data_IF_670401858133
#
_entry.id   IF_670401858133
#
_cell.length_a   1.000
_cell.length_b   1.000
_cell.length_c   1.000
_cell.angle_alpha   90.00
_cell.angle_beta   90.00
_cell.angle_gamma   90.00
#
_symmetry.space_group_name_H-M   'P 1'
#
loop_
_entity.id
_entity.type
_entity.pdbx_description
1 polymer ?
#
# COMPACT_ATOMS: atom_id res chain seq x y z
N UNK A 1 -41.49 -14.80 7.30
CA UNK A 1 -40.82 -15.33 8.59
C UNK A 1 -39.63 -14.50 9.27
N UNK A 2 -39.12 -15.06 10.45
CA UNK A 2 -38.72 -14.07 11.28
C UNK A 2 -37.27 -13.98 10.77
N UNK A 3 -36.64 -12.84 10.37
CA UNK A 3 -35.79 -12.56 10.40
C UNK A 3 -34.55 -12.71 11.51
N UNK A 4 -33.87 -13.74 11.38
CA UNK A 4 -32.74 -13.97 12.35
C UNK A 4 -31.89 -12.84 12.15
N UNK A 5 -31.44 -12.14 13.24
CA UNK A 5 -30.66 -11.18 13.35
C UNK A 5 -29.27 -11.19 12.85
N UNK A 6 -28.49 -12.43 12.27
CA UNK A 6 -27.45 -13.12 12.41
C UNK A 6 -27.49 -13.54 10.27
N UNK A 7 -26.10 -13.92 10.82
CA UNK A 7 -25.70 -14.07 9.44
C UNK A 7 -25.60 -15.27 9.07
N UNK A 8 -26.56 -15.44 7.97
CA UNK A 8 -27.43 -16.21 7.22
C UNK A 8 -27.20 -16.72 5.75
N UNK A 9 -26.13 -16.00 5.21
CA UNK A 9 -25.93 -16.10 3.47
C UNK A 9 -24.35 -15.72 3.21
N UNK A 10 -23.82 -14.96 4.53
CA UNK A 10 -22.02 -14.78 3.72
C UNK A 10 -21.21 -15.76 4.63
N UNK A 11 -20.41 -16.64 3.64
CA UNK A 11 -19.12 -17.25 4.18
C UNK A 11 -18.08 -16.26 3.60
N UNK A 12 -17.67 -16.62 4.99
CA UNK A 12 -15.71 -16.51 4.89
C UNK A 12 -15.14 -17.37 4.27
N UNK A 13 -14.65 -17.41 2.97
CA UNK A 13 -13.51 -18.66 1.93
C UNK A 13 -11.89 -18.18 2.55
N UNK A 14 -10.95 -18.97 3.07
CA UNK A 14 -9.68 -19.30 3.24
C UNK A 14 -9.48 -20.45 2.22
N UNK A 15 -8.19 -20.21 1.45
CA UNK A 15 -7.93 -21.15 0.39
C UNK A 15 -6.09 -21.37 1.36
N UNK A 16 -5.79 -22.43 0.77
CA UNK A 16 -4.26 -22.41 0.43
C UNK A 16 -3.46 -22.53 2.25
N UNK A 17 -4.91 -22.59 2.91
CA UNK A 17 -4.37 -23.35 4.45
C UNK A 17 -3.39 -24.13 5.36
N UNK A 18 -2.73 -24.43 5.65
CA UNK A 18 -1.91 -25.92 5.79
C UNK A 18 -1.75 -25.90 7.83
N UNK A 19 -1.59 -26.79 8.21
CA UNK A 19 -1.57 -27.34 9.72
C UNK A 19 -0.03 -27.42 10.10
N UNK A 20 -0.06 -27.04 11.38
CA UNK A 20 1.32 -27.24 12.09
C UNK A 20 1.95 -28.81 11.80
N UNK A 21 2.98 -28.62 12.75
CA UNK A 21 4.10 -29.72 12.46
C UNK A 21 3.32 -31.13 13.18
N UNK A 22 2.13 -30.70 13.89
CA UNK A 22 1.19 -32.02 14.60
C UNK A 22 0.10 -32.33 14.10
N UNK A 23 -0.28 -31.72 12.37
CA UNK A 23 -1.07 -31.64 11.94
C UNK A 23 -2.37 -31.11 12.59
N UNK A 24 -2.27 -29.98 12.96
CA UNK A 24 -3.40 -28.84 13.80
C UNK A 24 -3.65 -27.73 12.74
N UNK A 25 -4.31 -27.41 12.26
CA UNK A 25 -4.56 -25.67 11.68
C UNK A 25 -5.80 -24.68 13.03
N UNK A 26 -4.89 -23.74 13.30
CA UNK A 26 -5.52 -22.95 14.87
C UNK A 26 -6.29 -21.83 13.75
N UNK A 27 -7.68 -22.30 13.98
CA UNK A 27 -8.69 -21.00 13.14
C UNK A 27 -9.07 -19.52 14.66
N UNK A 28 -8.69 -18.58 14.56
CA UNK A 28 -8.91 -17.49 15.61
C UNK A 28 -9.99 -16.52 14.83
N UNK A 29 -11.27 -16.53 15.84
CA UNK A 29 -12.41 -15.64 15.58
C UNK A 29 -12.20 -14.47 16.36
N UNK A 30 -12.20 -12.96 16.19
CA UNK A 30 -11.75 -12.01 16.73
C UNK A 30 -12.65 -10.88 16.74
N UNK A 31 -13.40 -10.21 17.68
CA UNK A 31 -14.15 -9.58 17.58
C UNK A 31 -13.62 -7.93 16.94
N UNK A 32 -14.19 -7.57 15.51
CA UNK A 32 -12.81 -6.39 15.50
C UNK A 32 -13.65 -5.29 15.63
N UNK A 33 -15.10 -5.60 15.74
CA UNK A 33 -15.94 -4.19 16.56
C UNK A 33 -17.60 -4.92 16.96
N UNK A 34 -18.05 -3.73 17.96
CA UNK A 34 -19.61 -4.94 18.81
C UNK A 34 -18.59 -5.70 20.06
N UNK A 35 -17.72 -5.82 20.68
CA UNK A 35 -17.17 -7.05 21.48
C UNK A 35 -17.28 -8.04 21.49
N UNK A 36 -17.96 -9.43 20.08
CA UNK A 36 -18.49 -10.47 20.31
C UNK A 36 -18.05 -10.62 18.59
N UNK A 37 -17.32 -12.36 18.57
CA UNK A 37 -17.17 -12.56 17.37
C UNK A 37 -17.72 -14.03 17.33
N UNK A 38 -18.21 -14.79 15.97
CA UNK A 38 -19.27 -15.31 15.83
C UNK A 38 -18.95 -16.54 14.52
N UNK A 39 -19.09 -17.82 15.02
CA UNK A 39 -18.57 -18.25 13.60
C UNK A 39 -19.54 -19.63 14.18
N UNK A 40 -20.43 -19.85 12.93
CA UNK A 40 -21.91 -20.64 12.80
C UNK A 40 -21.50 -21.97 11.83
N UNK A 41 -20.84 -21.83 10.84
CA UNK A 41 -20.58 -22.83 9.92
C UNK A 41 -19.61 -22.69 9.21
N UNK A 42 -18.65 -23.93 8.95
CA UNK A 42 -17.33 -24.06 8.52
C UNK A 42 -17.36 -25.43 7.62
N UNK A 43 -16.96 -24.87 6.36
CA UNK A 43 -16.72 -25.91 5.44
C UNK A 43 -15.47 -25.94 5.24
N UNK A 44 -14.46 -27.55 5.67
CA UNK A 44 -13.26 -27.82 4.59
C UNK A 44 -13.39 -28.33 3.54
N UNK A 45 -12.67 -28.21 2.82
CA UNK A 45 -12.18 -29.01 1.91
C UNK A 45 -11.08 -29.14 1.68
N UNK A 46 -10.64 -30.64 2.38
CA UNK A 46 -9.04 -31.33 2.27
C UNK A 46 -8.71 -31.55 0.22
N UNK A 47 -7.45 -30.71 0.20
CA UNK A 47 -6.89 -30.49 -1.30
C UNK A 47 -5.72 -31.36 -1.58
N UNK A 48 -5.27 -32.31 -2.34
CA UNK A 48 -3.95 -32.87 -2.55
C UNK A 48 -2.68 -31.66 -2.01
N UNK A 49 -2.20 -32.40 -0.95
CA UNK A 49 -1.32 -31.99 -0.06
C UNK A 49 -0.37 -30.36 -1.31
N UNK A 50 -0.56 -29.20 -1.22
CA UNK A 50 -0.81 -27.98 -1.91
C UNK A 50 0.21 -27.52 -0.36
N UNK A 51 1.49 -27.52 -0.66
CA UNK A 51 3.11 -26.90 0.63
C UNK A 51 2.45 -25.62 0.84
N UNK A 52 2.31 -25.28 2.45
CA UNK A 52 2.20 -24.34 2.84
C UNK A 52 2.56 -23.13 1.94
N UNK A 53 1.46 -22.30 1.46
CA UNK A 53 1.87 -20.72 1.15
C UNK A 53 1.50 -19.75 2.34
N UNK A 54 2.80 -20.19 3.11
CA UNK A 54 3.36 -19.54 4.27
C UNK A 54 3.44 -18.30 3.57
N UNK A 55 3.04 -16.76 3.59
CA UNK A 55 3.16 -15.37 3.02
C UNK A 55 4.30 -14.99 3.91
N UNK A 56 5.60 -15.20 3.12
CA UNK A 56 6.95 -15.16 4.19
C UNK A 56 7.03 -13.50 3.91
N UNK A 57 6.79 -12.82 4.96
CA UNK A 57 7.45 -10.91 5.52
C UNK A 57 8.66 -11.24 5.48
N UNK A 58 9.41 -10.65 5.20
CA UNK A 58 10.75 -9.77 5.82
C UNK A 58 10.75 -8.90 5.87
N UNK A 59 11.29 -8.03 6.73
CA UNK A 59 11.58 -6.84 6.84
C UNK A 59 12.80 -6.21 7.05
N UNK A 60 13.10 -5.37 6.68
CA UNK A 60 14.60 -5.02 6.66
C UNK A 60 14.77 -3.67 7.55
N UNK A 61 15.46 -3.16 8.03
CA UNK A 61 16.05 -1.82 8.71
C UNK A 61 17.46 -1.37 7.89
N UNK A 62 17.23 -0.79 7.16
CA UNK A 62 18.66 -0.17 6.86
C UNK A 62 19.09 1.13 7.71
N UNK A 63 20.52 0.97 8.05
CA UNK A 63 21.10 2.26 8.42
C UNK A 63 22.36 1.60 9.14
N UNK A 64 23.06 2.68 10.27
CA UNK A 64 24.45 2.69 11.23
C UNK A 64 23.82 2.05 12.01
N UNK A 65 24.89 0.70 12.92
CA UNK A 65 24.62 0.33 14.09
C UNK A 65 26.05 0.99 15.21
N UNK A 66 26.15 2.18 15.03
CA UNK A 66 27.07 2.46 16.06
C UNK A 66 26.44 3.24 17.06
N UNK A 67 25.52 3.10 17.71
CA UNK A 67 24.70 4.03 18.97
C UNK A 67 24.24 4.92 18.61
N UNK A 68 25.22 6.12 18.25
CA UNK A 68 25.59 7.45 17.94
C UNK A 68 24.28 7.89 17.00
N UNK A 69 24.66 7.42 15.97
CA UNK A 69 23.79 7.44 14.48
C UNK A 69 22.51 6.52 14.34
N UNK A 70 22.59 5.69 14.78
CA UNK A 70 21.13 4.37 14.44
C UNK A 70 21.87 2.73 15.67
N UNK A 71 20.92 2.29 15.21
CA UNK A 71 20.94 1.01 16.42
C UNK A 71 20.32 -0.17 15.31
N UNK A 72 20.88 -1.43 15.48
CA UNK A 72 20.17 -2.64 14.61
C UNK A 72 18.66 -2.67 16.00
N UNK A 73 17.72 -2.96 14.56
CA UNK A 73 15.92 -2.80 15.30
C UNK A 73 16.04 -4.23 15.85
N UNK A 74 15.34 -3.73 16.97
CA UNK A 74 15.39 -5.31 18.25
C UNK A 74 14.50 -6.22 17.78
N UNK A 75 14.98 -7.29 17.93
CA UNK A 75 13.92 -8.60 17.77
C UNK A 75 13.59 -9.39 18.62
N UNK A 76 12.34 -9.92 18.74
CA UNK A 76 11.11 -8.60 18.19
C UNK A 76 10.84 -7.21 18.77
N UNK A 77 10.40 -6.32 18.07
CA UNK A 77 9.98 -5.45 18.40
C UNK A 77 8.47 -5.52 19.17
N UNK A 78 8.09 -4.10 19.56
CA UNK A 78 7.19 -3.76 20.60
C UNK A 78 6.07 -4.59 19.91
N UNK A 79 5.68 -4.69 18.59
CA UNK A 79 4.99 -5.42 17.55
C UNK A 79 5.06 -6.63 17.83
N UNK A 80 6.05 -7.10 18.01
CA UNK A 80 6.00 -9.08 17.73
C UNK A 80 7.19 -9.69 17.13
N UNK A 81 7.36 -8.55 15.87
CA UNK A 81 7.95 -8.83 14.53
C UNK A 81 9.60 -8.92 14.39
N UNK A 82 9.87 -10.01 13.62
CA UNK A 82 11.18 -10.05 13.71
C UNK A 82 11.95 -9.29 12.74
N UNK A 83 13.03 -8.52 12.76
CA UNK A 83 13.82 -7.58 11.83
C UNK A 83 15.02 -8.59 11.57
N UNK A 84 15.41 -7.70 10.30
CA UNK A 84 16.72 -7.96 9.37
C UNK A 84 17.69 -6.74 9.44
N UNK A 85 17.98 -6.17 10.22
CA UNK A 85 18.95 -5.18 10.04
C UNK A 85 20.49 -4.91 9.64
N UNK A 86 20.66 -4.45 8.65
CA UNK A 86 21.55 -3.98 7.61
C UNK A 86 22.14 -2.67 8.09
N UNK A 87 23.70 -2.55 8.35
CA UNK A 87 24.35 -1.88 9.15
C UNK A 87 25.56 -1.59 8.01
N UNK A 88 26.08 -1.47 6.88
CA UNK A 88 26.91 -1.86 6.67
C UNK A 88 26.71 -0.83 5.04
N UNK A 89 27.86 -0.33 4.55
CA UNK A 89 27.85 0.49 3.25
C UNK A 89 28.61 -0.45 1.91
N UNK A 90 29.88 -1.00 1.81
CA UNK A 90 30.74 -1.48 1.50
C UNK A 90 29.98 -2.37 0.28
N UNK A 91 30.93 -2.07 -0.59
CA UNK A 91 30.29 -2.61 -1.89
C UNK A 91 30.33 -4.27 -2.05
N UNK A 92 29.65 -5.32 -2.27
CA UNK A 92 29.70 -6.47 -1.97
C UNK A 92 29.14 -7.20 -0.96
N UNK A 93 28.61 -6.43 0.55
CA UNK A 93 28.08 -6.57 1.37
C UNK A 93 27.14 -7.36 1.52
N UNK A 94 27.08 -8.36 1.97
CA UNK A 94 25.60 -9.14 2.34
C UNK A 94 25.15 -9.56 3.22
N UNK A 95 23.61 -9.52 3.47
CA UNK A 95 22.93 -10.13 4.38
C UNK A 95 22.10 -11.09 3.90
N UNK A 96 22.86 -12.18 4.46
CA UNK A 96 21.99 -13.63 3.70
C UNK A 96 21.38 -14.20 5.12
N UNK A 97 20.34 -15.36 4.58
CA UNK A 97 19.01 -15.91 5.27
C UNK A 97 18.61 -15.09 6.28
N UNK A 98 17.91 -14.13 5.68
CA UNK A 98 16.90 -13.52 6.26
C UNK A 98 15.87 -14.23 7.02
N UNK A 99 15.38 -13.49 8.14
CA UNK A 99 14.10 -13.86 9.02
C UNK A 99 12.93 -13.32 8.42
N UNK A 100 12.01 -14.38 8.50
CA UNK A 100 10.60 -13.48 8.62
C UNK A 100 10.49 -12.65 9.79
N UNK A 101 8.87 -12.12 9.73
CA UNK A 101 8.82 -11.10 10.78
C UNK A 101 7.78 -12.51 12.01
N UNK A 102 7.84 -13.68 11.44
CA UNK A 102 7.66 -14.57 12.62
C UNK A 102 8.87 -15.46 12.92
N UNK A 103 10.07 -14.95 12.62
CA UNK A 103 11.68 -15.44 13.20
C UNK A 103 11.54 -16.57 12.44
N UNK A 104 11.43 -16.96 11.28
CA UNK A 104 11.51 -18.12 10.19
C UNK A 104 12.43 -17.59 9.47
N UNK A 105 13.49 -18.72 9.00
CA UNK A 105 14.86 -18.53 7.99
C UNK A 105 13.68 -18.60 6.50
N UNK A 106 14.66 -18.17 5.70
CA UNK A 106 14.45 -18.00 4.40
C UNK A 106 15.74 -18.05 4.03
N UNK A 107 15.47 -18.50 2.92
CA UNK A 107 16.91 -18.14 1.23
C UNK A 107 17.19 -16.73 1.06
N UNK A 108 16.70 -15.63 1.14
CA UNK A 108 16.19 -14.76 0.72
C UNK A 108 17.53 -14.07 1.56
N UNK A 109 18.46 -13.30 0.50
CA UNK A 109 19.27 -12.29 0.71
C UNK A 109 19.40 -10.88 0.08
N UNK A 110 19.83 -10.10 0.42
CA UNK A 110 20.28 -8.46 -0.11
C UNK A 110 21.63 -8.40 -0.21
N UNK A 111 22.03 -8.37 -1.08
CA UNK A 111 23.57 -7.89 -1.55
C UNK A 111 23.45 -6.12 -1.90
N UNK A 112 24.54 -5.16 -1.64
CA UNK A 112 24.77 -4.67 -1.81
C UNK A 112 25.43 -4.42 -3.40
N UNK A 113 25.19 -3.88 -4.22
CA UNK A 113 25.59 -4.03 -5.70
C UNK A 113 26.63 -2.59 -6.38
N UNK A 114 26.64 -1.23 -5.32
CA UNK A 114 27.43 -0.33 -5.89
C UNK A 114 28.36 0.17 -4.81
N UNK A 115 29.11 0.77 -5.47
CA UNK A 115 30.03 1.02 -4.08
C UNK A 115 29.73 2.80 -3.16
N UNK A 116 28.89 3.50 -4.30
CA UNK A 116 28.51 4.96 -3.20
C UNK A 116 27.15 4.77 -2.56
N UNK A 117 26.98 3.39 -1.84
CA UNK A 117 26.45 3.77 -0.46
C UNK A 117 27.08 4.30 0.39
N UNK A 118 25.79 5.09 1.17
CA UNK A 118 26.12 5.90 2.31
C UNK A 118 25.27 5.57 3.57
N UNK A 119 25.68 5.68 4.82
CA UNK A 119 24.14 5.66 5.74
C UNK A 119 24.68 6.75 7.31
N UNK A 120 23.31 6.92 7.77
CA UNK A 120 23.11 8.34 8.54
C UNK A 120 22.23 7.98 9.82
N UNK A 121 21.85 8.32 10.76
CA UNK A 121 20.58 8.20 11.02
C UNK A 121 20.47 9.52 12.33
N UNK A 122 20.42 8.95 13.31
CA UNK A 122 19.67 9.97 14.60
C UNK A 122 20.22 11.12 14.75
N UNK A 123 21.67 11.79 14.52
CA UNK A 123 22.18 13.01 14.27
C UNK A 123 21.97 13.74 13.44
N UNK A 124 21.51 13.39 12.25
CA UNK A 124 21.20 13.50 10.75
C UNK A 124 20.17 13.83 10.31
N UNK A 125 19.03 13.72 10.96
CA UNK A 125 18.11 14.08 10.70
C UNK A 125 16.93 12.83 10.63
N UNK A 126 17.21 11.86 11.28
CA UNK A 126 16.63 10.47 11.63
C UNK A 126 15.08 10.61 12.11
N UNK A 127 14.20 9.84 12.06
CA UNK A 127 13.21 9.88 12.10
C UNK A 127 12.88 9.03 14.00
N UNK A 128 12.91 9.48 14.46
CA UNK A 128 13.20 9.23 16.30
C UNK A 128 12.11 8.80 17.26
N UNK A 129 10.76 9.73 16.80
CA UNK A 129 9.84 9.27 17.36
C UNK A 129 8.76 9.00 15.79
N UNK A 130 8.62 7.50 15.19
CA UNK A 130 7.63 7.59 14.50
C UNK A 130 6.33 7.41 15.56
N UNK A 131 5.02 8.07 14.70
CA UNK A 131 4.08 7.83 15.82
C UNK A 131 3.41 6.45 15.81
N UNK A 132 3.03 5.85 16.50
CA UNK A 132 2.47 3.95 16.89
C UNK A 132 1.22 3.62 16.10
N UNK A 133 0.66 2.61 16.44
CA UNK A 133 0.15 1.47 15.04
C UNK A 133 -0.94 2.15 14.47
N UNK A 134 -1.32 3.18 14.54
CA UNK A 134 -2.43 3.79 13.37
C UNK A 134 -1.87 3.57 11.90
N UNK A 135 -2.69 2.41 11.47
CA UNK A 135 -3.08 2.30 9.63
C UNK A 135 -3.02 3.27 9.09
N UNK A 136 -3.33 4.18 9.39
CA UNK A 136 -3.15 5.55 8.48
C UNK A 136 -1.54 6.23 8.20
N UNK A 137 -1.01 5.43 9.19
CA UNK A 137 0.14 5.90 9.34
C UNK A 137 1.51 4.64 9.07
N UNK A 138 2.44 5.11 9.03
CA UNK A 138 3.26 3.23 9.43
C UNK A 138 3.02 2.49 9.46
N UNK A 139 2.35 1.96 10.25
CA UNK A 139 1.63 0.97 11.21
C UNK A 139 2.71 0.57 11.87
N UNK A 140 2.55 -0.97 11.39
CA UNK A 140 3.90 -1.84 12.18
C UNK A 140 5.37 -1.83 11.84
N UNK A 141 5.52 -0.63 11.18
CA UNK A 141 6.82 -0.47 10.49
C UNK A 141 7.53 1.33 11.26
N UNK A 142 6.22 1.39 12.49
CA UNK A 142 6.61 2.62 13.39
C UNK A 142 7.35 1.72 14.26
N UNK A 143 8.61 1.55 13.68
CA UNK A 143 9.59 1.15 15.37
C UNK A 143 10.73 2.17 14.90
N UNK A 144 11.09 2.89 16.11
CA UNK A 144 12.37 3.79 16.43
C UNK A 144 13.53 3.35 15.64
N UNK A 145 14.11 2.48 15.98
CA UNK A 145 14.87 1.53 15.59
C UNK A 145 15.30 1.33 14.16
N UNK A 146 13.63 1.22 13.48
CA UNK A 146 13.73 1.17 11.49
C UNK A 146 13.71 2.29 11.43
N UNK A 147 13.39 4.03 11.94
CA UNK A 147 12.73 4.89 10.96
C UNK A 147 14.03 6.14 11.59
N UNK A 148 15.01 5.58 12.67
CA UNK A 148 16.63 6.88 13.27
C UNK A 148 17.60 6.78 12.44
N UNK A 149 17.60 6.01 11.46
CA UNK A 149 18.85 5.52 10.44
C UNK A 149 18.31 5.40 8.86
N UNK A 150 19.42 5.60 7.86
CA UNK A 150 19.04 5.16 6.30
C UNK A 150 20.03 4.70 5.74
N UNK A 151 19.68 3.97 4.66
CA UNK A 151 20.94 4.06 3.38
C UNK A 151 20.69 5.13 2.84
N UNK A 152 21.71 5.70 2.33
CA UNK A 152 21.75 6.71 1.20
C UNK A 152 22.72 7.09 0.34
N UNK A 153 22.24 7.77 -0.78
CA UNK A 153 22.83 8.56 -1.70
C UNK A 153 22.89 9.58 -2.06
N UNK A 154 24.03 10.48 -2.78
CA UNK A 154 24.17 11.69 -2.49
C UNK A 154 24.47 12.52 -3.97
N UNK A 155 23.62 12.64 -5.06
CA UNK A 155 24.19 13.17 -6.32
C UNK A 155 23.67 14.12 -7.23
N UNK A 156 23.39 14.23 -8.45
CA UNK A 156 22.21 15.02 -9.18
C UNK A 156 21.47 14.25 -9.64
N UNK A 157 20.40 14.40 -10.12
CA UNK A 157 19.11 14.01 -10.07
C UNK A 157 19.63 12.80 -11.27
N UNK A 158 18.93 11.90 -10.97
CA UNK A 158 18.89 10.70 -11.59
C UNK A 158 20.38 9.47 -10.89
N UNK A 159 20.99 10.32 -10.45
CA UNK A 159 22.39 9.62 -9.27
C UNK A 159 21.46 8.14 -8.60
N UNK A 160 21.91 7.05 -8.83
CA UNK A 160 21.50 5.96 -8.01
C UNK A 160 22.84 4.65 -7.92
N UNK A 161 22.21 4.31 -6.67
CA UNK A 161 22.72 2.97 -6.17
C UNK A 161 22.39 1.82 -6.20
N UNK A 162 22.47 0.71 -6.62
CA UNK A 162 21.98 -0.42 -6.70
C UNK A 162 22.01 -1.75 -5.60
N UNK A 163 21.08 -2.32 -4.92
CA UNK A 163 21.37 -3.68 -4.14
C UNK A 163 20.08 -4.92 -4.85
N UNK A 164 21.05 -5.81 -4.86
CA UNK A 164 19.69 -7.05 -5.43
C UNK A 164 19.34 -7.57 -3.79
N UNK A 165 18.21 -8.01 -3.85
CA UNK A 165 17.59 -9.42 -3.67
C UNK A 165 17.65 -10.58 -4.31
N UNK A 166 18.19 -11.35 -3.75
CA UNK A 166 18.84 -12.40 -4.02
C UNK A 166 17.72 -13.96 -3.20
N UNK A 167 17.72 -15.50 -3.77
CA UNK A 167 17.31 -16.23 -3.25
C UNK A 167 15.90 -16.40 -3.17
N UNK A 168 15.00 -15.67 -3.90
CA UNK A 168 13.68 -15.80 -4.15
C UNK A 168 13.20 -17.04 -5.29
N UNK A 169 12.28 -17.14 -4.56
CA UNK A 169 11.62 -18.38 -5.52
C UNK A 169 11.25 -17.99 -7.19
N UNK A 170 11.71 -18.18 -7.90
CA UNK A 170 11.01 -17.46 -9.32
C UNK A 170 9.39 -17.83 -10.07
N UNK A 171 9.06 -19.08 -9.02
CA UNK A 171 7.54 -19.33 -9.69
C UNK A 171 6.73 -18.61 -8.66
N UNK A 172 7.06 -17.71 -7.41
CA UNK A 172 6.24 -17.17 -6.93
C UNK A 172 6.71 -15.16 -7.45
N UNK A 173 5.67 -15.09 -7.13
CA UNK A 173 5.59 -12.79 -7.29
C UNK A 173 5.53 -12.33 -5.82
N UNK A 174 6.05 -10.91 -5.70
CA UNK A 174 6.76 -10.54 -4.52
C UNK A 174 6.01 -8.42 -4.10
N UNK A 175 5.63 -8.69 -3.68
CA UNK A 175 5.32 -7.00 -3.35
C UNK A 175 6.78 -6.58 -2.32
N UNK A 176 6.75 -4.98 -2.29
CA UNK A 176 7.93 -4.49 -2.19
C UNK A 176 7.36 -2.65 -1.42
N UNK A 177 7.77 -2.81 -0.12
CA UNK A 177 7.17 -1.45 0.49
C UNK A 177 8.29 -0.77 1.04
N UNK A 178 8.45 0.46 0.44
CA UNK A 178 9.85 1.08 0.86
C UNK A 178 9.45 2.35 1.75
N UNK A 179 9.89 2.96 2.63
CA UNK A 179 9.81 3.80 3.47
C UNK A 179 11.15 4.68 3.69
N UNK A 180 11.19 5.99 3.44
CA UNK A 180 12.73 6.86 3.32
C UNK A 180 12.55 8.31 4.00
N UNK A 181 13.50 8.79 5.40
CA UNK A 181 12.60 9.83 6.10
C UNK A 181 14.21 10.43 6.15
N UNK A 182 14.21 11.78 6.12
CA UNK A 182 14.74 12.48 6.64
C UNK A 182 14.37 14.00 7.02
N UNK A 183 14.91 14.29 8.57
CA UNK A 183 14.42 15.78 8.66
C UNK A 183 15.69 16.87 7.75
N UNK A 184 14.41 18.26 6.89
CA UNK A 184 15.46 19.10 6.54
C UNK A 184 15.98 20.01 7.59
N UNK A 185 17.25 19.95 6.46
CA UNK A 185 18.53 21.15 7.02
C UNK A 185 18.00 22.55 7.46
N UNK A 186 17.05 22.89 5.87
CA UNK A 186 17.07 24.24 5.79
C UNK A 186 15.46 24.83 6.28
N UNK A 187 15.02 23.85 6.49
CA UNK A 187 13.19 23.85 6.58
C UNK A 187 12.54 23.96 5.49
N UNK A 188 13.06 24.35 4.06
CA UNK A 188 12.93 24.33 3.25
C UNK A 188 12.91 23.48 2.35
N UNK A 189 14.24 22.11 2.30
CA UNK A 189 14.58 21.72 1.45
C UNK A 189 13.61 20.59 1.12
N UNK A 190 13.48 20.54 -0.24
CA UNK A 190 12.72 19.23 -0.93
C UNK A 190 13.62 18.17 -1.34
N UNK A 191 12.88 16.99 -0.95
CA UNK A 191 14.31 16.08 -0.90
C UNK A 191 13.06 14.67 -1.82
N UNK A 192 13.33 14.10 -2.81
CA UNK A 192 12.64 12.80 -3.46
C UNK A 192 13.56 11.60 -3.89
N UNK A 193 13.13 10.71 -3.61
CA UNK A 193 13.39 9.46 -3.77
C UNK A 193 12.80 8.04 -4.58
N UNK A 194 13.37 7.67 -5.73
CA UNK A 194 12.77 6.76 -6.62
C UNK A 194 13.19 5.44 -5.88
N UNK A 195 12.19 4.51 -5.96
CA UNK A 195 12.44 3.51 -5.95
C UNK A 195 12.25 2.45 -6.99
N UNK A 196 13.42 1.65 -7.59
CA UNK A 196 12.85 1.34 -8.88
C UNK A 196 13.37 -0.20 -9.05
N UNK A 197 12.45 -0.89 -9.16
CA UNK A 197 12.95 -2.73 -8.81
C UNK A 197 12.85 -3.15 -10.27
N UNK A 198 13.53 -3.69 -11.17
CA UNK A 198 13.91 -4.45 -12.39
C UNK A 198 13.55 -6.03 -11.94
N UNK A 199 12.80 -6.86 -12.63
CA UNK A 199 12.02 -8.26 -12.07
C UNK A 199 12.38 -8.45 -13.54
N UNK A 200 11.69 -10.10 -13.66
CA UNK A 200 12.02 -11.13 -14.70
C UNK A 200 10.73 -10.19 -15.49
N UNK A 201 9.45 -10.03 -15.20
CA UNK A 201 8.82 -9.90 -15.38
C UNK A 201 8.30 -8.24 -15.86
N UNK A 202 9.37 -7.51 -15.80
CA UNK A 202 9.59 -5.57 -15.81
C UNK A 202 9.59 -5.17 -15.05
N UNK A 203 9.38 -3.95 -14.70
CA UNK A 203 10.26 -3.04 -14.08
C UNK A 203 9.22 -1.77 -13.35
N UNK A 204 9.23 -2.03 -12.03
CA UNK A 204 8.71 -0.99 -11.51
C UNK A 204 9.27 0.06 -10.55
N UNK A 205 7.82 0.76 -10.49
CA UNK A 205 8.78 2.33 -9.70
C UNK A 205 8.03 3.08 -8.66
N UNK A 206 8.62 3.94 -8.02
CA UNK A 206 7.42 4.59 -7.40
C UNK A 206 8.47 5.72 -6.70
N UNK A 207 8.01 7.07 -6.30
CA UNK A 207 8.43 8.26 -5.88
C UNK A 207 8.23 8.61 -4.44
N UNK A 208 8.89 9.29 -3.50
CA UNK A 208 8.14 9.35 -2.17
C UNK A 208 9.15 10.74 -2.13
N UNK A 209 8.31 11.42 -1.41
CA UNK A 209 8.87 12.71 -0.87
C UNK A 209 9.64 12.75 0.53
N UNK A 210 11.14 12.45 0.55
CA UNK A 210 11.57 12.36 1.82
C UNK A 210 12.00 13.17 2.91
N UNK A 211 11.84 14.49 2.77
CA UNK A 211 12.57 15.57 3.00
C UNK A 211 11.46 16.64 2.52
N UNK A 212 10.92 17.65 3.48
CA UNK A 212 10.36 18.93 3.43
C UNK A 212 9.49 19.62 4.35
N UNK A 213 9.17 20.74 3.51
CA UNK A 213 8.16 21.34 4.60
C UNK A 213 6.56 20.70 4.71
N UNK A 214 6.27 20.45 5.79
CA UNK A 214 4.87 19.89 6.21
C UNK A 214 4.76 18.68 5.48
N UNK A 215 5.51 18.03 5.15
CA UNK A 215 5.34 16.66 4.41
C UNK A 215 5.02 15.68 6.00
N UNK A 216 6.12 15.59 6.96
CA UNK A 216 5.30 15.23 8.40
C UNK A 216 4.27 15.72 8.73
N UNK A 217 3.80 16.98 8.78
CA UNK A 217 3.01 17.71 9.75
C UNK A 217 1.34 16.95 9.51
N UNK A 218 0.27 16.96 10.56
CA UNK A 218 -0.84 16.20 10.74
C UNK A 218 -1.02 14.91 11.18
N UNK A 219 -0.16 14.96 12.61
CA UNK A 219 -0.94 14.76 13.74
C UNK A 219 -0.11 15.49 15.01
N UNK A 220 -1.00 15.98 15.85
CA UNK A 220 -0.09 16.50 17.44
C UNK A 220 0.54 15.15 17.70
N UNK A 221 1.74 15.38 18.26
CA UNK A 221 1.54 15.54 20.21
C UNK A 221 0.30 16.71 19.83
N UNK A 222 -0.67 16.07 20.68
CA UNK A 222 -2.07 16.33 20.92
C UNK A 222 -1.78 18.64 21.36
N UNK A 223 -0.46 19.18 21.19
CA UNK A 223 -0.78 20.49 21.30
C UNK A 223 -0.70 21.48 20.12
N UNK A 224 -0.26 20.64 18.87
CA UNK A 224 -0.24 21.68 17.89
C UNK A 224 1.15 22.51 17.03
N UNK A 225 2.33 21.88 18.02
CA UNK A 225 3.49 22.37 17.76
C UNK A 225 4.47 21.69 16.84
N UNK A 226 4.11 20.57 15.83
CA UNK A 226 5.27 20.15 15.17
C UNK A 226 5.75 20.49 13.86
N UNK A 227 6.58 20.89 13.59
CA UNK A 227 7.10 21.64 12.80
C UNK A 227 7.59 20.40 11.44
N UNK A 228 7.96 19.22 11.27
CA UNK A 228 8.64 17.99 11.40
C UNK A 228 8.83 18.10 9.82
N UNK A 229 9.73 18.44 9.39
CA UNK A 229 10.03 18.50 7.70
C UNK A 229 10.56 16.97 7.18
N UNK A 230 10.45 16.16 8.00
CA UNK A 230 11.02 14.60 7.26
C UNK A 230 9.54 13.95 6.76
N UNK A 231 9.49 12.47 6.29
CA UNK A 231 8.78 11.85 6.13
C UNK A 231 8.05 11.49 7.56
N UNK A 232 6.83 10.78 7.71
CA UNK A 232 6.66 10.53 8.68
C UNK A 232 5.35 9.35 8.85
N UNK A 233 4.94 9.09 7.50
CA UNK A 233 3.62 8.24 7.55
C UNK A 233 3.39 7.71 6.27
N UNK A 234 4.45 8.11 5.19
CA UNK A 234 4.24 7.40 3.36
C UNK A 234 5.24 6.39 2.96
N UNK A 235 4.71 5.72 2.37
CA UNK A 235 5.26 4.38 2.31
C UNK A 235 4.98 4.37 0.64
N UNK A 236 6.54 3.85 -0.22
CA UNK A 236 5.84 3.39 -1.97
C UNK A 236 5.38 1.88 -1.90
N UNK A 237 4.53 1.14 -2.40
CA UNK A 237 4.39 -0.22 -2.58
C UNK A 237 4.27 -0.64 -3.76
N UNK A 238 4.75 -1.52 -4.57
CA UNK A 238 5.38 -2.13 -5.52
C UNK A 238 4.98 -3.53 -5.49
N UNK A 239 4.33 -4.23 -6.19
CA UNK A 239 4.09 -5.30 -6.19
C UNK A 239 3.58 -6.38 -7.65
N UNK A 240 3.30 -7.61 -7.52
CA UNK A 240 3.15 -8.46 -8.87
C UNK A 240 4.75 -8.77 -9.17
N UNK A 241 5.82 -8.44 -8.80
CA UNK A 241 7.26 -8.59 -9.14
C UNK A 241 7.38 -10.22 -9.38
N UNK A 242 7.96 -10.48 -10.45
CA UNK A 242 7.92 -12.17 -10.58
C UNK A 242 9.73 -12.15 -10.88
N UNK A 243 10.65 -12.32 -9.82
CA UNK A 243 11.89 -12.97 -9.48
C UNK A 243 12.22 -13.62 -11.20
N UNK A 244 13.67 -12.97 -11.24
CA UNK A 244 14.24 -13.87 -12.85
C UNK A 244 14.25 -15.10 -12.61
N UNK A 245 14.84 -16.25 -13.26
CA UNK A 245 15.03 -17.30 -13.26
C UNK A 245 16.21 -17.81 -12.39
N UNK A 246 16.90 -17.23 -11.86
CA UNK A 246 18.04 -17.07 -10.82
C UNK A 246 17.11 -16.50 -9.81
N UNK A 247 16.42 -16.53 -9.20
CA UNK A 247 15.44 -15.56 -8.04
C UNK A 247 16.29 -14.38 -7.61
N UNK A 248 16.34 -13.75 -8.48
CA UNK A 248 17.11 -12.28 -8.26
C UNK A 248 15.47 -11.33 -8.67
N UNK A 249 15.75 -10.09 -7.92
CA UNK A 249 15.36 -8.60 -8.16
C UNK A 249 16.35 -7.76 -8.35
N UNK A 250 16.34 -6.72 -8.60
CA UNK A 250 17.71 -5.48 -8.78
C UNK A 250 16.86 -4.31 -8.09
N UNK A 251 17.29 -3.80 -7.09
CA UNK A 251 16.22 -2.87 -6.55
C UNK A 251 17.34 -1.51 -7.01
N UNK A 252 16.88 -0.14 -7.53
CA UNK A 252 17.70 0.97 -7.57
C UNK A 252 16.87 1.60 -6.93
N UNK A 253 18.11 2.66 -6.01
CA UNK A 253 17.77 3.57 -5.23
C UNK A 253 18.14 5.14 -6.24
N UNK A 254 17.54 5.93 -6.37
CA UNK A 254 17.72 7.17 -7.28
C UNK A 254 17.23 8.52 -6.67
N UNK A 255 18.00 9.66 -7.12
CA UNK A 255 17.72 10.84 -6.79
C UNK A 255 17.11 11.27 -7.14
N UNK A 256 15.65 11.67 -7.41
CA UNK A 256 14.55 12.47 -8.13
C UNK A 256 14.92 13.67 -7.68
N UNK A 257 15.19 14.49 -7.12
CA UNK A 257 15.22 15.67 -6.25
C UNK A 257 16.16 16.00 -4.90
N UNK A 258 16.46 16.90 -5.22
CA UNK A 258 17.38 17.68 -3.69
C UNK A 258 18.72 16.94 -3.23
N UNK A 259 18.83 16.49 -4.18
CA UNK A 259 20.27 15.78 -4.32
C UNK A 259 20.90 14.28 -3.06
N UNK A 260 20.01 13.90 -3.01
CA UNK A 260 20.03 13.08 -2.07
C UNK A 260 18.77 11.82 -2.26
N UNK A 261 18.61 10.81 -2.27
CA UNK A 261 18.03 10.18 -1.69
C UNK A 261 17.77 8.90 -0.78
N UNK A 262 16.72 8.59 -0.14
CA UNK A 262 16.89 7.31 1.49
C UNK A 262 16.29 6.35 1.06
N UNK A 263 16.81 5.45 2.16
CA UNK A 263 16.03 4.24 2.66
C UNK A 263 15.83 3.89 4.14
N UNK A 264 15.17 4.01 4.65
CA UNK A 264 15.51 3.30 5.90
C UNK A 264 14.85 1.94 6.00
N UNK A 265 13.46 1.63 5.51
CA UNK A 265 12.58 0.44 5.77
C UNK A 265 12.59 -0.39 4.41
N UNK A 266 12.77 -1.53 4.36
CA UNK A 266 12.47 -2.32 3.09
C UNK A 266 11.42 -3.71 3.31
N UNK A 267 10.07 -3.48 3.25
CA UNK A 267 9.37 -5.21 3.41
C UNK A 267 9.28 -5.75 2.35
N UNK A 268 9.40 -6.79 2.51
CA UNK A 268 9.01 -8.37 1.09
C UNK A 268 8.25 -8.94 1.44
N UNK A 269 7.02 -8.82 0.35
CA UNK A 269 6.06 -9.94 0.98
C UNK A 269 6.20 -10.89 0.06
N UNK A 270 6.69 -12.42 0.32
CA UNK A 270 6.03 -13.57 -0.74
C UNK A 270 4.70 -13.79 -1.02
N UNK A 271 3.63 -13.39 -2.37
CA UNK A 271 2.70 -13.45 -2.61
C UNK A 271 2.38 -14.94 -3.63
N UNK A 272 1.32 -15.57 -4.08
CA UNK A 272 1.17 -16.45 -5.25
C UNK A 272 0.10 -15.83 -5.60
N UNK A 273 -0.71 -14.57 -5.48
CA UNK A 273 -1.58 -13.75 -5.74
C UNK A 273 -1.53 -12.70 -6.26
N UNK A 274 -1.10 -11.17 -6.92
CA UNK A 274 -0.66 -9.49 -6.63
C UNK A 274 -1.87 -9.49 -5.20
N UNK A 275 -1.60 -9.32 -4.28
CA UNK A 275 -2.29 -8.17 -3.65
C UNK A 275 -2.25 -7.19 -4.33
N UNK A 276 -3.52 -6.66 -5.16
CA UNK A 276 -4.70 -6.10 -5.87
C UNK A 276 -3.60 -4.39 -5.77
N UNK A 277 -2.30 -4.73 -6.96
CA UNK A 277 -1.73 -3.37 -7.41
C UNK A 277 -2.29 -2.46 -8.46
N UNK A 278 -3.29 -2.46 -9.23
CA UNK A 278 -4.11 -2.15 -9.57
C UNK A 278 -4.76 -0.97 -9.91
N UNK A 279 -5.54 -0.39 -7.90
CA UNK A 279 -6.35 0.09 -7.99
C UNK A 279 -5.33 1.47 -7.41
N UNK A 280 -4.18 1.36 -6.82
CA UNK A 280 -3.37 2.70 -6.04
C UNK A 280 -3.49 3.50 -7.12
N UNK A 281 -2.26 3.09 -7.90
CA UNK A 281 -1.59 4.03 -9.03
C UNK A 281 -3.04 5.18 -9.85
N UNK A 282 -4.10 4.36 -9.81
CA UNK A 282 -5.50 6.00 -10.31
C UNK A 282 -5.85 5.95 -9.43
N UNK A 283 -6.01 5.57 -7.91
CA UNK A 283 -6.95 6.23 -6.65
C UNK A 283 -5.28 7.52 -6.52
N UNK A 284 -4.36 7.32 -6.63
CA UNK A 284 -3.26 7.82 -6.29
C UNK A 284 -2.81 8.75 -7.49
N UNK A 285 -3.44 9.00 -8.34
CA UNK A 285 -3.83 10.01 -9.87
C UNK A 285 -4.37 10.91 -9.22
N UNK A 286 -5.41 10.68 -8.84
CA UNK A 286 -6.71 11.78 -8.59
C UNK A 286 -6.25 12.45 -7.35
N UNK A 287 -5.55 11.77 -6.11
CA UNK A 287 -5.20 12.97 -5.22
C UNK A 287 -3.75 13.23 -5.10
N UNK A 288 -3.04 12.76 -6.19
CA UNK A 288 -1.87 13.58 -6.98
C UNK A 288 -2.16 14.57 -7.44
N UNK A 289 -3.51 14.99 -8.29
CA UNK A 289 -3.88 15.92 -9.16
C UNK A 289 -4.66 16.74 -8.24
N UNK A 290 -4.81 16.31 -6.70
CA UNK A 290 -5.54 17.57 -6.48
C UNK A 290 -4.66 18.26 -5.43
N UNK A 291 -3.45 17.65 -5.20
CA UNK A 291 -2.34 18.02 -4.66
C UNK A 291 -1.89 19.31 -5.27
N UNK A 292 -2.11 18.97 -6.67
CA UNK A 292 -1.31 20.06 -7.38
C UNK A 292 -2.48 20.69 -7.88
N UNK A 293 -3.44 20.68 -8.02
CA UNK A 293 -4.49 21.86 -8.89
C UNK A 293 -6.20 21.27 -7.69
N UNK A 294 -5.87 22.17 -6.93
CA UNK A 294 -7.57 21.63 -5.82
C UNK A 294 -8.55 21.43 -6.64
N UNK A 295 -9.50 20.92 -6.39
CA UNK A 295 -10.88 21.19 -6.84
C UNK A 295 -11.43 21.62 -5.69
N UNK A 296 -12.29 22.92 -6.22
CA UNK A 296 -12.90 23.41 -5.24
C UNK A 296 -14.19 22.82 -5.00
N UNK A 297 -14.97 22.60 -3.73
CA UNK A 297 -15.81 22.18 -3.28
C UNK A 297 -17.25 22.24 -4.07
N UNK A 298 -17.69 21.36 -4.21
CA UNK A 298 -19.17 21.25 -4.83
C UNK A 298 -19.07 20.43 -6.27
N UNK A 299 -19.96 20.94 -7.38
CA UNK A 299 -19.82 20.90 -8.75
C UNK A 299 -20.56 18.95 -8.65
N UNK A 300 -20.87 18.89 -9.96
CA UNK A 300 -21.09 17.13 -10.40
C UNK A 300 -19.86 16.10 -10.81
N UNK A 301 -19.81 15.19 -9.33
CA UNK A 301 -18.74 14.27 -9.47
C UNK A 301 -19.36 12.98 -10.03
N UNK A 302 -18.23 12.78 -11.16
CA UNK A 302 -18.72 11.74 -11.57
C UNK A 302 -17.52 10.51 -11.25
N UNK A 303 -18.23 9.25 -10.92
CA UNK A 303 -17.08 8.40 -10.40
C UNK A 303 -17.57 7.07 -11.05
N UNK A 304 -16.65 6.17 -11.23
CA UNK A 304 -16.99 4.70 -11.25
C UNK A 304 -15.57 4.25 -12.14
N UNK A 305 -15.75 3.03 -12.75
CA UNK A 305 -15.00 2.29 -13.95
C UNK A 305 -14.62 2.94 -15.27
N UNK A 306 -13.83 2.30 -15.91
CA UNK A 306 -13.10 2.61 -17.73
C UNK A 306 -14.41 3.11 -18.00
N UNK A 307 -15.43 3.23 -18.10
CA UNK A 307 -16.77 4.16 -19.24
C UNK A 307 -16.72 5.40 -18.78
N UNK A 308 -16.65 5.72 -17.19
CA UNK A 308 -16.31 7.50 -16.82
C UNK A 308 -14.92 7.65 -17.25
N UNK A 309 -13.85 6.76 -16.81
CA UNK A 309 -12.77 7.33 -16.89
C UNK A 309 -12.62 7.82 -18.34
N UNK A 310 -13.21 6.96 -19.65
CA UNK A 310 -12.74 7.35 -20.57
C UNK A 310 -13.62 8.29 -21.13
N UNK A 311 -14.29 8.79 -20.25
CA UNK A 311 -15.55 10.28 -21.22
C UNK A 311 -14.45 10.90 -21.53
N UNK A 312 -13.95 11.53 -22.61
CA UNK A 312 -13.16 12.48 -22.62
C UNK A 312 -13.75 14.03 -23.10
N UNK A 313 -14.91 13.48 -23.31
CA UNK A 313 -16.12 15.03 -23.42
C UNK A 313 -16.76 15.56 -22.52
N UNK A 314 -16.66 14.69 -21.27
CA UNK A 314 -17.63 14.47 -19.86
C UNK A 314 -18.13 16.25 -19.98
N UNK A 315 -17.01 16.72 -19.67
CA UNK A 315 -17.04 18.77 -19.63
C UNK A 315 -17.75 19.30 -20.48
N UNK A 316 -17.35 18.85 -21.67
CA UNK A 316 -18.59 19.65 -22.64
C UNK A 316 -20.07 18.79 -22.75
N UNK A 317 -20.07 17.67 -22.68
CA UNK A 317 -21.37 16.79 -22.73
C UNK A 317 -22.72 17.73 -21.75
N UNK A 318 -21.63 17.70 -20.51
CA UNK A 318 -22.15 18.82 -18.97
C UNK A 318 -21.98 20.35 -19.27
N UNK A 319 -21.72 20.71 -20.32
CA UNK A 319 -21.21 22.10 -20.14
C UNK A 319 -21.87 23.03 -19.05
N UNK A 320 -22.87 23.14 -19.00
CA UNK A 320 -23.84 24.15 -17.87
C UNK A 320 -23.15 23.57 -16.70
N UNK A 321 -22.70 22.76 -16.32
CA UNK A 321 -22.38 22.35 -14.82
C UNK A 321 -20.89 22.64 -14.50
N UNK A 322 -20.28 22.15 -12.92
CA UNK A 322 -18.58 22.03 -13.14
C UNK A 322 -18.69 20.90 -12.67
N UNK A 323 -17.92 19.75 -13.63
CA UNK A 323 -17.40 18.37 -13.58
C UNK A 323 -16.65 18.15 -13.02
N UNK A 324 -16.28 17.11 -11.92
CA UNK A 324 -15.25 16.31 -11.08
C UNK A 324 -14.88 14.62 -11.78
N UNK A 325 -14.37 14.54 -12.78
CA UNK A 325 -14.42 12.81 -12.89
C UNK A 325 -13.09 12.54 -12.61
N UNK A 326 -13.77 11.12 -11.90
CA UNK A 326 -12.78 10.28 -10.71
C UNK A 326 -13.39 9.06 -10.95
N UNK A 327 -12.87 8.61 -12.74
CA UNK A 327 -13.28 7.23 -12.91
C UNK A 327 -11.89 6.07 -12.80
N UNK A 328 -11.68 5.13 -12.90
CA UNK A 328 -10.70 4.31 -12.83
C UNK A 328 -10.70 2.88 -13.13
N UNK A 329 -9.99 2.34 -13.98
CA UNK A 329 -9.96 1.50 -15.29
C UNK A 329 -9.95 0.17 -14.45
N UNK A 330 -11.54 -0.77 -14.87
CA UNK A 330 -11.60 -2.06 -14.55
C UNK A 330 -12.24 -2.22 -13.45
N UNK A 331 -12.77 -1.19 -12.60
CA UNK A 331 -13.00 -1.18 -10.81
C UNK A 331 -14.53 -1.96 -11.05
N UNK A 332 -14.60 -2.49 -9.85
CA UNK A 332 -16.07 -2.88 -9.40
C UNK A 332 -16.32 -1.90 -7.97
N UNK A 333 -17.41 -1.83 -7.38
CA UNK A 333 -18.21 -1.57 -6.37
C UNK A 333 -17.02 -1.70 -4.83
N UNK A 334 -16.66 -3.01 -4.92
CA UNK A 334 -15.98 -3.41 -4.00
C UNK A 334 -14.40 -2.66 -3.93
N UNK A 335 -13.83 -2.24 -5.10
CA UNK A 335 -13.03 -1.05 -5.37
C UNK A 335 -13.54 0.57 -5.21
N UNK A 336 -14.68 0.99 -5.30
CA UNK A 336 -15.01 2.12 -4.61
C UNK A 336 -15.07 2.34 -3.69
N UNK A 337 -15.79 1.77 -2.87
CA UNK A 337 -16.68 1.66 -1.65
C UNK A 337 -15.34 1.62 -0.53
N UNK A 338 -14.05 1.16 -0.17
CA UNK A 338 -13.10 1.28 0.67
C UNK A 338 -12.36 3.09 0.71
N UNK A 339 -12.74 3.42 -0.46
CA UNK A 339 -11.86 4.65 -1.27
C UNK A 339 -12.77 6.22 -0.92
N UNK A 340 -14.31 5.66 -1.04
CA UNK A 340 -15.12 6.51 -0.65
C UNK A 340 -14.79 7.91 -0.38
N UNK A 341 -13.88 7.60 1.26
CA UNK A 341 -13.51 9.13 1.81
C UNK A 341 -12.30 9.24 1.35
N UNK A 342 -12.19 9.62 0.22
CA UNK A 342 -10.49 9.92 -0.53
C UNK A 342 -10.97 10.50 -2.09
N UNK A 343 -11.67 9.74 -2.13
CA UNK A 343 -12.01 10.12 -3.54
C UNK A 343 -13.54 11.08 -4.39
N UNK A 344 -14.51 10.85 -3.16
CA UNK A 344 -15.47 11.18 -3.18
C UNK A 344 -16.65 12.37 -2.44
N UNK A 345 -16.12 12.08 -0.91
CA UNK A 345 -16.63 12.99 0.16
C UNK A 345 -15.66 14.30 0.19
N UNK A 346 -14.44 14.29 -0.45
CA UNK A 346 -13.70 15.39 0.02
C UNK A 346 -13.81 16.39 -1.47
N UNK A 347 -14.34 16.14 -2.01
CA UNK A 347 -15.09 17.05 -2.97
C UNK A 347 -16.32 18.22 -2.90
N UNK A 348 -16.87 17.15 -1.69
CA UNK A 348 -18.47 17.81 -1.36
C UNK A 348 -19.45 18.35 -2.49
N UNK A 349 -19.33 17.26 -3.47
CA UNK A 349 -20.05 17.61 -4.42
C UNK A 349 -21.62 17.83 -3.96
N UNK A 350 -22.38 18.96 -5.19
CA UNK A 350 -23.54 19.36 -5.17
C UNK A 350 -24.83 17.94 -6.07
N UNK A 351 -23.93 17.00 -7.02
CA UNK A 351 -24.66 15.88 -7.44
C UNK A 351 -23.05 14.77 -7.65
N UNK A 352 -23.51 13.45 -7.36
CA UNK A 352 -22.86 12.10 -7.65
C UNK A 352 -23.89 11.16 -8.96
N UNK A 353 -22.92 11.10 -10.03
CA UNK A 353 -23.17 10.51 -10.93
C UNK A 353 -22.18 9.36 -10.55
N UNK A 354 -22.82 8.00 -10.44
CA UNK A 354 -21.63 6.45 -10.85
C UNK A 354 -22.46 5.48 -11.41
N UNK A 355 -21.31 4.97 -12.13
CA UNK A 355 -21.00 3.90 -12.82
C UNK A 355 -20.18 2.95 -12.68
N UNK A 356 -20.91 1.63 -12.04
CA UNK A 356 -20.16 1.01 -11.86
C UNK A 356 -21.13 -0.55 -11.67
N UNK A 357 -20.74 -1.67 -11.84
CA UNK A 357 -21.41 -2.73 -11.75
C UNK A 357 -21.28 -3.86 -13.09
N UNK A 358 -20.94 -3.47 -14.40
CA UNK A 358 -20.52 -4.30 -15.52
C UNK A 358 -19.70 -4.94 -14.94
N UNK A 359 -18.08 -4.67 -14.45
CA UNK A 359 -17.10 -5.35 -13.70
C UNK A 359 -17.13 -6.14 -12.89
N UNK A 360 -18.28 -5.64 -11.89
CA UNK A 360 -18.47 -6.82 -10.41
C UNK A 360 -19.67 -7.99 -11.56
N UNK A 361 -20.09 -8.20 -12.24
CA UNK A 361 -21.04 -9.10 -12.91
C UNK A 361 -20.11 -9.82 -14.05
N UNK A 362 -18.76 -8.76 -14.89
CA UNK A 362 -17.98 -10.25 -15.55
C UNK A 362 -17.16 -10.63 -14.99
N UNK A 363 -16.39 -9.59 -14.31
CA UNK A 363 -14.49 -10.53 -14.00
C UNK A 363 -15.13 -10.78 -12.16
N UNK A 364 -16.28 -10.09 -11.35
CA UNK A 364 -16.45 -10.46 -10.03
C UNK A 364 -17.45 -11.43 -10.24
N UNK A 365 -17.87 -11.75 -10.99
CA UNK A 365 -19.12 -13.02 -11.55
C UNK A 365 -20.37 -12.54 -10.05
N UNK A 366 -20.20 -11.32 -10.06
CA UNK A 366 -21.60 -10.98 -9.25
C UNK A 366 -22.89 -11.37 -9.99
N UNK A 367 -24.00 -11.20 -9.16
CA UNK A 367 -25.37 -11.07 -9.69
C UNK A 367 -25.91 -9.88 -9.53
N UNK A 368 -26.73 -9.37 -10.51
CA UNK A 368 -27.02 -7.67 -10.31
C UNK A 368 -28.14 -7.43 -9.03
N UNK A 369 -28.27 -8.28 -7.85
CA UNK A 369 -28.50 -7.76 -6.52
C UNK A 369 -27.44 -7.91 -5.71
N UNK A 370 -26.03 -8.72 -5.69
CA UNK A 370 -25.01 -8.23 -4.94
C UNK A 370 -24.40 -6.75 -6.00
N UNK A 371 -24.60 -6.59 -6.97
CA UNK A 371 -24.11 -5.28 -7.15
C UNK A 371 -25.26 -4.38 -6.77
N UNK A 372 -26.47 -4.34 -6.75
CA UNK A 372 -27.03 -3.09 -6.17
C UNK A 372 -26.93 -3.16 -4.10
N UNK A 373 -26.44 -4.45 -3.98
CA UNK A 373 -26.26 -4.49 -2.16
C UNK A 373 -24.95 -3.32 -2.34
N UNK A 374 -23.88 -3.56 -2.75
CA UNK A 374 -22.70 -2.66 -2.81
C UNK A 374 -22.79 -1.78 -3.51
N UNK A 375 -23.63 -1.17 -4.26
CA UNK A 375 -24.46 0.26 -4.31
C UNK A 375 -24.80 0.56 -3.63
N UNK A 376 -26.20 -0.02 -2.88
CA UNK A 376 -26.22 0.47 -1.42
C UNK A 376 -25.43 1.25 -0.43
N UNK A 377 -24.46 0.28 -0.06
CA UNK A 377 -23.00 0.57 0.52
C UNK A 377 -22.38 1.48 0.34
N UNK A 378 -22.00 2.18 -0.80
CA UNK A 378 -21.78 3.43 -1.56
C UNK A 378 -22.54 4.55 -1.09
N UNK A 379 -24.05 4.37 -1.74
CA UNK A 379 -24.64 4.92 -0.82
C UNK A 379 -24.66 5.69 0.52
N UNK A 380 -24.60 4.48 1.37
CA UNK A 380 -24.61 5.04 2.92
C UNK A 380 -23.56 5.54 3.50
N UNK A 381 -22.17 4.95 2.53
CA UNK A 381 -21.20 5.43 2.52
C UNK A 381 -20.96 7.19 2.30
N UNK A 382 -21.29 7.66 1.01
CA UNK A 382 -21.55 8.82 1.06
C UNK A 382 -22.55 9.30 2.15
N UNK A 383 -23.57 8.94 2.48
CA UNK A 383 -24.61 9.80 3.24
C UNK A 383 -24.30 10.03 4.72
N UNK A 384 -23.40 9.19 5.14
CA UNK A 384 -22.60 9.38 6.33
C UNK A 384 -21.81 10.60 6.58
N UNK A 385 -21.42 11.40 5.32
CA UNK A 385 -20.87 12.94 5.33
C UNK A 385 -21.42 13.74 4.42
N UNK A 386 -22.82 13.38 3.69
CA UNK A 386 -23.22 14.56 2.95
C UNK A 386 -24.66 13.85 2.44
N UNK A 387 -25.53 13.77 3.69
CA UNK A 387 -26.91 13.14 4.09
C UNK A 387 -28.04 13.33 2.60
N UNK A 388 -28.03 14.78 1.94
CA UNK A 388 -28.60 15.04 1.13
C UNK A 388 -28.20 15.11 -0.01
N UNK A 389 -26.62 14.49 -1.01
CA UNK A 389 -26.32 15.10 -1.98
C UNK A 389 -26.93 14.54 -3.22
N UNK A 390 -27.47 14.68 -3.92
CA UNK A 390 -27.94 13.81 -5.35
C UNK A 390 -27.00 12.67 -6.02
N UNK A 391 -27.67 11.79 -5.88
CA UNK A 391 -26.81 10.41 -6.49
C UNK A 391 -27.71 9.78 -7.62
N UNK A 392 -27.23 9.66 -8.61
CA UNK A 392 -27.63 9.09 -10.28
C UNK A 392 -26.53 8.01 -10.51
N UNK A 393 -27.36 6.59 -10.49
CA UNK A 393 -26.80 5.66 -11.15
C UNK A 393 -26.99 5.67 -12.30
N UNK A 394 -26.11 5.44 -13.20
CA UNK A 394 -26.04 4.99 -14.81
C UNK A 394 -26.45 3.67 -14.45
N UNK A 395 -27.22 2.86 -15.18
CA UNK A 395 -27.36 1.87 -15.11
C UNK A 395 -26.63 0.53 -16.38
N UNK A 396 -26.96 -0.20 -15.83
CA UNK A 396 -25.81 -1.85 -16.27
C UNK A 396 -26.81 -1.60 -17.97
N UNK A 397 -26.04 -1.67 -18.87
CA UNK A 397 -26.66 -1.92 -20.03
C UNK A 397 -25.98 -3.35 -20.62
N UNK A 398 -26.90 -3.39 -21.34
CA UNK A 398 -26.51 -5.08 -21.96
C UNK A 398 -25.25 -4.68 -23.33
N UNK A 399 -24.98 -5.92 -22.54
CA UNK A 399 -23.32 -5.37 -23.81
C UNK A 399 -23.48 -6.77 -24.50
N UNK A 400 -23.71 -7.10 -26.00
CA UNK A 400 -23.67 -7.97 -26.50
C UNK A 400 -22.96 -9.17 -27.23
N UNK A 401 -21.25 -8.85 -27.24
CA UNK A 401 -20.54 -9.53 -26.69
C UNK A 401 -20.40 -10.31 -24.78
N UNK A 402 -21.16 -10.12 -24.33
CA UNK A 402 -21.06 -10.96 -23.21
C UNK A 402 -22.29 -11.73 -23.11
N UNK A 403 -23.28 -12.59 -23.91
CA UNK A 403 -23.85 -12.92 -23.97
C UNK A 403 -23.70 -13.72 -25.28
N UNK A 404 -23.10 -14.99 -25.16
CA UNK A 404 -22.66 -16.04 -25.97
C UNK A 404 -22.19 -17.62 -25.37
#
# INVERSE_FOLDING_TARGET
MSATDGNDSTIASLNGLQTDASGQLALRVTAMEGGFAYLGILELTEADPVQAIVNKTVRVDFGKHNVLDGNPTVSPDPFGNYWNSFGETANGTALNNLVTTTNQATAMGITLTSANWQNNGIRNGGLTSPNGPLSSRLGELAVETATQDYLFNAGATGFATTFKVTGLSPTKQYSMRFFGSRVGTSGTDIRRSTYTVTAGNGTFAGTLQTTGPGIGSGLGGDDGTSTYNGNNRTTVALGGMQPTTAGELSVQLSVAEGGFSYLNILEIVESITVPSLALNGEVDRWTSQDAVDPVAPGGVLFVGSSSIRRWENLTKDFADYRIVQRGFGGSQFSDLNPIVNRIVTPYLPSAIVVFEGTNDIRVGNKTGEQVFADFQTFVNLVRTQQPDVPICYIGITPVPSFFN
#
